data_IF_146024748064
#
_entry.id   IF_146024748064
#
_cell.length_a   1.000
_cell.length_b   1.000
_cell.length_c   1.000
_cell.angle_alpha   90.00
_cell.angle_beta   90.00
_cell.angle_gamma   90.00
#
_symmetry.space_group_name_H-M   'P 1'
#
loop_
_entity.id
_entity.type
_entity.pdbx_description
1 polymer ?
#
# COMPACT_ATOMS: atom_id res chain seq x y z
N UNK A 1 -24.28 2.31 14.01
CA UNK A 1 -24.48 0.98 12.79
C UNK A 1 -24.48 1.08 11.16
N UNK A 2 -23.62 0.86 10.61
CA UNK A 2 -23.71 1.01 8.51
C UNK A 2 -24.80 0.12 8.31
N UNK A 3 -25.51 0.61 7.89
CA UNK A 3 -26.81 -0.18 7.21
C UNK A 3 -26.59 -1.53 6.32
N UNK A 4 -26.77 -2.52 6.35
CA UNK A 4 -26.51 -3.80 5.62
C UNK A 4 -26.86 -3.50 4.07
N UNK A 5 -27.17 -3.44 3.08
CA UNK A 5 -27.25 -3.16 1.91
C UNK A 5 -28.06 -4.63 1.68
N UNK A 6 -28.69 -5.00 2.23
CA UNK A 6 -29.32 -6.39 1.53
C UNK A 6 -29.82 -6.76 0.22
N UNK A 7 -29.59 -5.59 -0.58
CA UNK A 7 -29.90 -5.86 -2.32
C UNK A 7 -28.22 -5.72 -2.52
N UNK A 8 -27.44 -5.81 -2.02
CA UNK A 8 -25.77 -6.22 -2.29
C UNK A 8 -25.38 -7.38 -2.22
N UNK A 9 -25.55 -8.17 -4.15
CA UNK A 9 -25.19 -9.70 -4.05
C UNK A 9 -23.58 -9.99 -3.35
N UNK A 10 -22.78 -9.19 -2.75
CA UNK A 10 -21.61 -9.13 -2.67
C UNK A 10 -21.29 -8.64 -1.23
N UNK A 11 -21.95 -8.86 -0.23
CA UNK A 11 -21.86 -8.39 1.13
C UNK A 11 -20.11 -7.92 1.72
N UNK A 12 -19.31 -8.65 1.29
CA UNK A 12 -18.18 -8.54 1.27
C UNK A 12 -17.27 -7.88 0.53
N UNK A 13 -17.40 -7.21 -0.31
CA UNK A 13 -16.62 -6.48 -0.96
C UNK A 13 -15.19 -6.93 -1.65
N UNK A 14 -15.67 -7.97 -2.11
CA UNK A 14 -14.41 -8.99 -2.36
C UNK A 14 -13.97 -8.13 -4.05
N UNK A 15 -14.26 -7.85 -4.57
CA UNK A 15 -13.92 -7.18 -5.66
C UNK A 15 -13.09 -6.22 -5.35
N UNK A 16 -13.21 -5.02 -4.26
CA UNK A 16 -12.87 -3.95 -4.01
C UNK A 16 -11.54 -4.24 -2.79
N UNK A 17 -11.40 -5.85 -2.17
CA UNK A 17 -10.02 -6.53 -1.57
C UNK A 17 -9.47 -6.70 -2.65
N UNK A 18 -10.07 -7.25 -3.75
CA UNK A 18 -8.79 -8.16 -5.10
C UNK A 18 -8.78 -6.78 -5.16
N UNK A 19 -8.90 -5.65 -5.57
CA UNK A 19 -8.19 -4.75 -6.56
C UNK A 19 -7.41 -3.49 -5.43
N UNK A 20 -7.84 -3.79 -4.02
CA UNK A 20 -6.77 -3.40 -3.14
C UNK A 20 -5.41 -3.95 -3.50
N UNK A 21 -5.33 -5.46 -3.48
CA UNK A 21 -4.18 -6.18 -3.53
C UNK A 21 -3.48 -6.04 -4.87
N UNK A 22 -4.32 -6.07 -6.25
CA UNK A 22 -3.50 -6.03 -7.34
C UNK A 22 -3.31 -4.81 -7.46
N UNK A 23 -3.51 -3.39 -6.85
CA UNK A 23 -3.04 -2.74 -7.27
C UNK A 23 -1.64 -2.19 -6.06
N UNK A 24 -2.02 -2.76 -4.90
CA UNK A 24 -0.62 -2.72 -3.69
C UNK A 24 0.65 -3.53 -4.40
N UNK A 25 0.25 -4.76 -5.10
CA UNK A 25 1.46 -5.16 -5.58
C UNK A 25 2.27 -4.32 -6.91
N UNK A 26 1.28 -4.02 -7.60
CA UNK A 26 1.53 -3.19 -8.89
C UNK A 26 2.26 -2.22 -8.23
N UNK A 27 1.71 -1.09 -7.45
CA UNK A 27 2.39 -0.07 -6.92
C UNK A 27 4.12 -0.40 -6.03
N UNK A 28 4.05 -1.89 -5.30
CA UNK A 28 5.33 -2.23 -4.45
C UNK A 28 6.07 -2.71 -5.71
N UNK A 29 5.91 -3.22 -6.74
CA UNK A 29 6.87 -3.67 -8.16
C UNK A 29 7.44 -1.74 -8.89
N UNK A 30 6.86 -1.10 -8.78
CA UNK A 30 6.72 0.01 -9.28
C UNK A 30 8.06 0.67 -8.29
N UNK A 31 7.94 0.66 -7.18
CA UNK A 31 8.91 1.57 -6.09
C UNK A 31 9.70 0.45 -5.87
N UNK A 32 9.90 -0.56 -6.32
CA UNK A 32 11.01 -2.12 -6.55
C UNK A 32 11.78 -1.20 -7.18
N UNK A 33 11.39 -1.56 -8.73
CA UNK A 33 12.06 -1.02 -9.74
C UNK A 33 12.58 0.62 -9.68
N UNK A 34 11.81 1.02 -9.56
CA UNK A 34 12.56 2.82 -9.29
C UNK A 34 13.13 2.57 -8.29
N UNK A 35 13.65 1.99 -7.38
CA UNK A 35 14.53 1.97 -6.14
C UNK A 35 15.84 1.32 -7.12
N UNK A 36 15.77 0.82 -6.99
CA UNK A 36 16.75 -0.43 -8.09
C UNK A 36 17.01 0.19 -9.18
N UNK A 37 16.67 0.99 -10.16
CA UNK A 37 17.26 2.16 -10.94
C UNK A 37 17.90 3.59 -10.13
N UNK A 38 17.15 3.79 -9.08
CA UNK A 38 18.01 5.21 -8.37
C UNK A 38 19.36 4.49 -7.77
N UNK A 39 19.01 3.20 -7.57
CA UNK A 39 20.59 2.67 -6.50
C UNK A 39 21.30 2.60 -7.80
N UNK A 40 21.38 2.15 -8.77
CA UNK A 40 22.10 1.77 -10.03
C UNK A 40 22.75 3.08 -10.89
N UNK A 41 21.97 4.59 -10.22
CA UNK A 41 22.45 5.65 -11.01
C UNK A 41 23.31 6.12 -9.78
N UNK A 42 23.49 5.68 -8.88
CA UNK A 42 24.55 6.26 -7.86
C UNK A 42 24.41 7.84 -7.13
N UNK A 43 25.19 8.21 -6.33
CA UNK A 43 24.87 9.13 -5.89
C UNK A 43 24.00 9.36 -4.33
N UNK A 44 24.39 10.27 -3.43
CA UNK A 44 23.54 10.09 -2.10
C UNK A 44 22.31 10.94 -2.19
N UNK A 45 21.82 11.94 -3.16
CA UNK A 45 21.08 12.22 -3.29
C UNK A 45 19.81 11.13 -3.69
N UNK A 46 19.81 10.67 -5.23
CA UNK A 46 19.37 9.42 -5.48
C UNK A 46 18.76 8.08 -4.45
N UNK A 47 19.55 7.83 -3.39
CA UNK A 47 19.39 7.11 -2.72
C UNK A 47 18.56 7.81 -1.85
N UNK A 48 18.46 9.03 -1.57
CA UNK A 48 17.79 9.76 -0.21
C UNK A 48 16.27 9.77 -1.10
N UNK A 49 16.53 10.26 -2.18
CA UNK A 49 15.02 10.45 -3.20
C UNK A 49 14.34 8.65 -3.06
N UNK A 50 14.60 7.66 -3.06
CA UNK A 50 14.06 6.22 -2.90
C UNK A 50 14.11 5.66 -1.75
N UNK A 51 14.45 6.76 -0.63
CA UNK A 51 14.02 6.17 0.75
C UNK A 51 12.76 6.99 0.88
N UNK A 52 12.83 8.40 0.59
CA UNK A 52 11.54 8.68 0.42
C UNK A 52 10.54 8.26 -0.23
N UNK A 53 10.69 8.02 -1.19
CA UNK A 53 9.28 6.94 -1.99
C UNK A 53 8.81 5.77 -1.38
N UNK A 54 9.60 5.17 -0.72
CA UNK A 54 9.46 3.96 0.14
C UNK A 54 8.86 4.36 1.35
N UNK A 55 9.26 5.21 1.75
CA UNK A 55 8.45 5.72 3.13
C UNK A 55 7.26 6.62 2.92
N UNK A 56 7.15 7.07 1.39
CA UNK A 56 5.72 7.87 1.86
C UNK A 56 4.50 6.85 1.23
N UNK A 57 4.66 5.63 0.48
CA UNK A 57 4.10 4.50 0.34
C UNK A 57 3.60 4.30 1.18
N UNK A 58 4.87 3.72 2.41
CA UNK A 58 4.56 3.20 3.52
C UNK A 58 3.75 3.88 4.66
N UNK A 59 3.88 5.41 4.84
CA UNK A 59 2.77 5.78 5.16
C UNK A 59 1.39 6.08 4.85
N UNK A 60 1.25 6.17 3.21
CA UNK A 60 0.12 5.99 2.60
C UNK A 60 -0.98 4.54 3.53
N UNK A 61 0.14 3.36 3.41
CA UNK A 61 -0.36 2.04 4.01
C UNK A 61 -0.56 1.93 5.48
N UNK A 62 0.23 3.18 5.80
CA UNK A 62 -0.27 3.24 7.62
C UNK A 62 -1.38 4.06 7.68
N UNK A 63 -1.92 5.09 7.31
CA UNK A 63 -2.97 5.66 7.33
C UNK A 63 -3.97 4.87 6.79
N UNK A 64 -4.36 3.94 6.05
CA UNK A 64 -5.14 3.27 5.55
C UNK A 64 -5.29 2.22 6.79
N UNK A 65 -4.32 1.99 7.29
CA UNK A 65 -4.51 0.77 8.78
C UNK A 65 -5.38 1.83 9.57
N UNK A 66 -4.69 2.97 10.26
CA UNK A 66 -5.32 3.69 11.37
C UNK A 66 -6.46 4.52 10.75
N UNK A 67 -6.50 4.87 9.76
CA UNK A 67 -7.81 5.77 9.39
C UNK A 67 -9.48 4.98 8.69
N UNK A 68 -8.84 3.83 7.93
CA UNK A 68 -9.82 3.09 7.48
C UNK A 68 -10.57 3.94 6.30
N UNK A 69 -11.45 4.05 6.20
CA UNK A 69 -13.13 4.83 5.18
C UNK A 69 -12.85 6.03 5.69
N UNK A 70 -12.19 6.31 6.49
CA UNK A 70 -12.13 7.82 6.92
C UNK A 70 -10.82 8.38 6.07
N UNK A 71 -9.73 7.66 5.29
CA UNK A 71 -9.04 8.47 4.62
C UNK A 71 -9.51 7.93 3.29
N UNK A 72 -9.59 9.23 2.17
CA UNK A 72 -10.41 9.10 1.03
C UNK A 72 -9.55 7.96 0.04
N UNK A 73 -8.26 7.52 0.15
CA UNK A 73 -7.84 6.19 -0.32
C UNK A 73 -8.55 5.05 -0.13
N UNK A 74 -8.46 5.14 1.52
CA UNK A 74 -9.07 3.76 2.09
C UNK A 74 -10.62 4.24 1.46
N UNK A 75 -11.86 5.21 1.74
CA UNK A 75 -12.53 4.65 1.24
C UNK A 75 -13.19 3.85 -0.18
N UNK A 76 -11.92 3.94 -1.01
CA UNK A 76 -12.31 3.50 -2.19
C UNK A 76 -12.15 1.42 -2.30
N UNK A 77 -11.93 1.38 -1.29
CA UNK A 77 -11.04 -0.41 -0.85
C UNK A 77 -12.64 -0.61 0.15
N UNK A 78 -12.41 0.14 0.77
CA UNK A 78 -12.94 -0.27 2.33
C UNK A 78 -14.69 -0.66 2.14
N UNK A 79 -15.38 -1.40 2.10
CA UNK A 79 -16.49 -1.94 2.20
C UNK A 79 -16.92 -2.40 3.54
N UNK A 80 -18.74 -3.01 3.92
CA UNK A 80 -18.92 -3.89 4.93
C UNK A 80 -18.03 -4.73 4.82
N UNK A 81 -17.55 -6.07 5.69
CA UNK A 81 -17.22 -7.45 5.76
C UNK A 81 -15.47 -7.23 5.19
N UNK A 82 -15.12 -6.22 3.88
CA UNK A 82 -13.36 -6.42 4.37
C UNK A 82 -12.64 -5.56 4.95
N UNK A 83 -12.95 -4.76 5.79
CA UNK A 83 -12.12 -3.53 6.17
C UNK A 83 -10.91 -3.84 7.17
N UNK A 84 -11.50 -4.68 8.04
CA UNK A 84 -10.41 -5.02 8.64
C UNK A 84 -9.33 -5.91 7.93
N UNK A 85 -9.62 -6.82 6.70
CA UNK A 85 -8.67 -7.15 5.97
C UNK A 85 -7.67 -6.08 5.11
N UNK A 86 -8.15 -5.19 4.91
CA UNK A 86 -7.51 -4.08 4.56
C UNK A 86 -6.83 -3.35 5.44
N UNK A 87 -7.08 -3.24 6.31
CA UNK A 87 -6.68 -2.23 7.56
C UNK A 87 -5.19 -3.22 7.63
N UNK A 88 -5.68 -4.33 8.33
CA UNK A 88 -4.55 -5.08 8.79
C UNK A 88 -3.23 -5.55 7.87
N UNK A 89 -3.99 -5.73 6.21
CA UNK A 89 -2.99 -5.80 5.06
C UNK A 89 -2.22 -4.51 4.53
N UNK A 90 -2.70 -3.56 5.33
CA UNK A 90 -1.90 -1.72 5.07
C UNK A 90 -0.92 -1.37 6.06
N UNK A 91 -1.60 -2.34 7.27
CA UNK A 91 -0.31 -2.42 8.19
C UNK A 91 0.82 -2.92 7.93
N UNK A 92 1.08 -4.65 7.57
CA UNK A 92 1.52 -5.12 6.87
C UNK A 92 2.25 -4.56 5.76
N UNK A 93 1.90 -4.33 4.48
CA UNK A 93 2.47 -3.47 3.29
C UNK A 93 3.29 -2.15 3.64
N UNK A 94 2.64 -1.32 4.72
CA UNK A 94 3.76 -0.46 5.39
C UNK A 94 5.03 -0.84 5.88
N UNK A 95 4.99 -2.10 6.71
CA UNK A 95 6.45 -2.60 6.93
C UNK A 95 7.60 -2.94 5.32
N UNK A 96 6.59 -3.62 4.77
CA UNK A 96 6.97 -4.19 3.59
C UNK A 96 8.04 -3.28 2.74
N UNK A 97 6.99 -1.69 2.91
CA UNK A 97 7.65 -0.84 2.42
C UNK A 97 9.26 -0.93 2.49
N UNK A 98 9.83 -1.08 3.81
CA UNK A 98 10.60 -0.86 4.47
C UNK A 98 12.13 -1.98 3.87
N UNK A 99 11.38 -3.16 2.92
CA UNK A 99 12.24 -4.23 2.54
C UNK A 99 12.63 -3.81 1.10
N UNK A 100 12.34 -2.83 0.51
CA UNK A 100 11.83 -2.00 -0.44
C UNK A 100 13.47 -0.65 -0.76
N UNK A 101 14.19 -0.17 -0.01
CA UNK A 101 14.79 0.18 0.23
C UNK A 101 16.24 0.16 -0.44
N UNK A 102 16.12 1.13 -0.73
CA UNK A 102 17.97 1.11 -2.01
C UNK A 102 18.97 0.49 -0.93
N UNK A 103 19.37 -0.29 -1.16
CA UNK A 103 20.08 -1.28 -0.76
C UNK A 103 21.04 -1.11 -1.64
N UNK A 104 22.25 -0.84 -1.22
CA UNK A 104 23.65 -0.80 -1.99
C UNK A 104 23.85 -2.09 -2.05
N UNK A 105 23.73 -2.81 -3.19
CA UNK A 105 24.25 -4.47 -3.30
C UNK A 105 25.92 -4.03 -3.58
N UNK A 106 26.88 -3.82 -2.27
CA UNK A 106 28.03 -3.74 -2.64
C UNK A 106 28.51 -5.25 -2.94
N UNK A 107 28.49 -5.08 -4.65
CA UNK A 107 29.63 -5.80 -5.67
C UNK A 107 30.70 -6.41 -4.75
#
# INVERSE_FOLDING_TARGET
MKKINVFNPYPFGWCELISFYVLSAILLFVVYKLNNFLANRGGYLNEVIGVCLSLSLGMIYFIIFAAGDDFFIGRLFIEYGNESFIRYSGLFFSFLCLAFFPIKRKK
#
